data_IF_107520626120
#
_entry.id   IF_107520626120
#
_cell.length_a   1.000
_cell.length_b   1.000
_cell.length_c   1.000
_cell.angle_alpha   90.00
_cell.angle_beta   90.00
_cell.angle_gamma   90.00
#
_symmetry.space_group_name_H-M   'P 1'
#
loop_
_entity.id
_entity.type
_entity.pdbx_description
1 polymer ?
#
# COMPACT_ATOMS: atom_id res chain seq x y z
N UNK A 1 19.79 -4.43 -2.34
CA UNK A 1 18.89 -5.43 -2.60
C UNK A 1 16.97 -4.88 -1.92
N UNK A 2 15.95 -5.34 -3.02
CA UNK A 2 14.55 -5.11 -2.05
C UNK A 2 13.90 -7.00 -1.95
N UNK A 3 13.44 -7.12 -0.87
CA UNK A 3 12.39 -8.04 -0.64
C UNK A 3 10.70 -7.92 -0.46
N UNK A 4 10.30 -8.95 -0.68
CA UNK A 4 8.94 -8.70 -0.64
C UNK A 4 8.13 -9.84 0.53
N UNK A 5 7.30 -8.93 1.46
CA UNK A 5 7.02 -9.55 2.59
C UNK A 5 5.44 -9.19 2.37
N UNK A 6 4.79 -10.39 2.93
CA UNK A 6 3.09 -10.28 3.08
C UNK A 6 2.89 -9.54 3.87
N UNK A 7 2.42 -8.38 4.17
CA UNK A 7 1.53 -7.44 5.20
C UNK A 7 -0.11 -7.69 5.48
N UNK A 8 -0.34 -7.92 6.36
CA UNK A 8 -1.57 -6.91 6.63
C UNK A 8 -2.04 -5.76 6.55
N UNK A 9 -3.22 -5.24 5.84
CA UNK A 9 -3.29 -4.13 5.91
C UNK A 9 -4.89 -3.93 6.54
N UNK A 10 -5.53 -2.98 6.61
CA UNK A 10 -6.88 -2.44 6.79
C UNK A 10 -7.47 -2.17 5.21
N UNK A 11 -8.13 -2.65 4.12
CA UNK A 11 -9.03 -2.17 3.65
C UNK A 11 -10.20 -1.99 3.43
N UNK A 12 -10.88 -0.76 2.90
CA UNK A 12 -11.98 0.03 3.04
C UNK A 12 -12.50 -0.35 1.55
N UNK A 13 -13.87 -0.84 1.81
CA UNK A 13 -14.62 -0.69 0.26
C UNK A 13 -16.10 -0.97 0.64
N UNK A 14 -16.72 -0.46 -0.56
CA UNK A 14 -18.17 -0.36 -0.14
C UNK A 14 -18.98 -1.39 -0.64
N UNK A 15 -19.38 -2.12 0.29
CA UNK A 15 -20.26 -3.59 -0.37
C UNK A 15 -21.01 -3.45 -1.54
N UNK A 16 -21.50 -2.39 -2.67
CA UNK A 16 -22.53 -2.25 -3.46
C UNK A 16 -21.12 -2.15 -4.61
N UNK A 17 -20.07 -2.25 -4.58
CA UNK A 17 -18.95 -2.37 -5.80
C UNK A 17 -18.39 -1.08 -5.92
N UNK A 18 -18.72 0.43 -4.81
CA UNK A 18 -18.33 1.43 -5.51
C UNK A 18 -16.91 1.84 -5.34
N UNK A 19 -15.96 2.32 -6.35
CA UNK A 19 -14.91 2.54 -5.83
C UNK A 19 -14.79 4.06 -5.01
N UNK A 20 -14.29 3.78 -3.50
CA UNK A 20 -13.98 5.20 -2.66
C UNK A 20 -12.69 5.63 -3.50
N UNK A 21 -13.52 7.14 -3.52
CA UNK A 21 -12.14 8.09 -3.91
C UNK A 21 -11.25 8.57 -3.02
N UNK A 22 -9.73 7.53 -3.70
CA UNK A 22 -8.90 7.18 -2.81
C UNK A 22 -8.11 8.97 -1.80
N UNK A 23 -9.08 9.88 -3.01
CA UNK A 23 -8.15 11.45 -2.20
C UNK A 23 -8.74 12.09 -0.43
N UNK A 24 -9.28 11.55 0.19
CA UNK A 24 -9.74 11.37 1.63
C UNK A 24 -8.48 10.89 2.92
N UNK A 25 -7.78 10.21 2.65
CA UNK A 25 -6.78 9.79 3.36
C UNK A 25 -6.06 10.21 4.03
N UNK A 26 -5.58 12.07 4.37
CA UNK A 26 -4.34 12.13 5.54
C UNK A 26 -4.97 11.65 6.39
N UNK A 27 -3.67 11.29 7.15
CA UNK A 27 -3.77 10.25 8.40
C UNK A 27 -4.27 11.00 9.67
N UNK A 28 -5.37 12.06 9.41
CA UNK A 28 -6.04 12.73 10.73
C UNK A 28 -7.98 12.34 10.31
N UNK A 29 -8.59 12.05 10.84
CA UNK A 29 -9.58 12.42 11.51
C UNK A 29 -10.76 12.39 10.28
N UNK A 30 -10.85 11.77 9.58
CA UNK A 30 -11.69 11.96 8.72
C UNK A 30 -12.97 10.78 8.61
N UNK A 31 -13.41 10.18 9.09
CA UNK A 31 -14.27 8.85 9.53
C UNK A 31 -15.11 8.97 8.67
N UNK A 32 -14.95 9.22 7.00
CA UNK A 32 -16.25 8.64 6.02
C UNK A 32 -16.52 7.19 6.20
N UNK A 33 -17.51 7.18 6.81
CA UNK A 33 -18.35 5.47 7.00
C UNK A 33 -19.09 5.12 6.30
N UNK A 34 -19.46 6.35 4.89
CA UNK A 34 -20.06 5.98 4.00
C UNK A 34 -19.90 5.99 2.56
N UNK A 35 -20.02 5.48 1.67
CA UNK A 35 -19.96 5.54 0.38
C UNK A 35 -20.83 7.18 -0.27
N UNK A 36 -19.73 7.82 -0.92
CA UNK A 36 -20.29 8.77 -1.36
C UNK A 36 -21.51 8.99 -2.29
N UNK A 37 -21.59 7.72 -2.93
CA UNK A 37 -21.99 7.27 -4.57
C UNK A 37 -23.81 6.78 -3.78
N UNK A 38 -23.60 5.54 -2.87
CA UNK A 38 -24.95 5.27 -2.55
C UNK A 38 -24.97 5.26 -1.17
N UNK A 39 -24.64 6.08 -0.48
CA UNK A 39 -25.04 6.46 1.00
C UNK A 39 -24.87 4.95 1.90
N UNK A 40 -23.93 3.81 1.22
CA UNK A 40 -24.36 2.88 1.88
C UNK A 40 -22.80 2.69 2.99
N UNK A 41 -22.86 2.10 3.94
CA UNK A 41 -21.85 2.10 5.25
C UNK A 41 -20.52 1.37 4.62
N UNK A 42 -19.50 2.13 4.32
CA UNK A 42 -17.92 1.46 4.39
C UNK A 42 -17.75 0.12 5.25
N UNK A 43 -17.26 -0.52 4.76
CA UNK A 43 -16.76 -2.20 5.62
C UNK A 43 -15.37 -1.94 5.49
N UNK A 44 -14.51 -2.31 6.65
CA UNK A 44 -13.42 -2.61 6.95
C UNK A 44 -13.23 -4.31 6.72
N UNK A 45 -12.00 -4.84 6.08
CA UNK A 45 -11.92 -5.93 6.00
C UNK A 45 -10.00 -6.28 6.11
N UNK A 46 -9.72 -7.28 6.80
CA UNK A 46 -7.73 -7.35 7.00
C UNK A 46 -7.53 -7.54 5.31
N UNK A 47 -6.85 -6.84 4.43
CA UNK A 47 -6.35 -8.04 3.61
C UNK A 47 -5.06 -8.15 3.21
N UNK A 48 -4.56 -8.76 3.18
CA UNK A 48 -3.06 -9.48 2.84
C UNK A 48 -2.53 -8.38 1.54
N UNK A 49 -0.86 -7.96 1.52
CA UNK A 49 -0.41 -7.14 0.32
C UNK A 49 0.81 -7.80 0.57
N UNK A 50 1.37 -7.62 -0.49
CA UNK A 50 2.89 -7.57 -0.96
C UNK A 50 3.20 -6.64 -0.78
N UNK A 51 4.76 -6.49 0.50
CA UNK A 51 5.09 -4.97 0.74
C UNK A 51 6.61 -5.22 -0.17
N UNK A 52 6.89 -4.42 -1.18
CA UNK A 52 8.27 -4.02 -1.25
C UNK A 52 8.77 -3.68 -0.01
N UNK A 53 10.14 -4.31 0.32
CA UNK A 53 10.74 -3.85 1.46
C UNK A 53 12.25 -3.55 1.16
N UNK A 54 13.22 -2.63 1.60
CA UNK A 54 14.76 -2.91 1.39
C UNK A 54 15.20 -3.77 2.44
N UNK A 55 16.02 -5.11 1.54
CA UNK A 55 16.74 -5.58 2.48
C UNK A 55 17.34 -5.74 3.18
N UNK A 56 18.38 -4.34 3.08
CA UNK A 56 19.48 -3.69 4.22
C UNK A 56 18.35 -3.17 5.67
N UNK A 57 17.54 -2.57 5.22
CA UNK A 57 16.81 -1.86 6.39
C UNK A 57 15.58 -1.42 6.67
N UNK A 58 14.95 -2.87 5.85
CA UNK A 58 13.34 -3.11 6.45
C UNK A 58 12.31 -1.82 5.87
N UNK A 59 12.94 -0.80 5.24
CA UNK A 59 12.02 0.32 4.90
C UNK A 59 11.11 -0.22 4.08
N UNK A 60 10.17 0.31 3.90
CA UNK A 60 9.26 0.25 2.61
C UNK A 60 9.74 1.50 1.25
N UNK A 61 9.75 0.30 -0.03
CA UNK A 61 10.23 0.90 -1.15
C UNK A 61 9.45 0.72 -2.04
N UNK A 62 9.44 1.44 -2.89
CA UNK A 62 8.49 1.36 -4.47
C UNK A 62 9.46 0.29 -5.16
N UNK A 63 9.07 -0.58 -5.50
CA UNK A 63 9.67 -1.92 -6.51
C UNK A 63 10.28 -1.59 -8.35
N UNK A 64 9.64 -0.53 -8.00
CA UNK A 64 9.95 0.45 -9.52
C UNK A 64 11.36 1.59 -9.45
N UNK A 65 11.56 1.90 -8.18
CA UNK A 65 13.14 2.55 -7.75
C UNK A 65 13.75 1.45 -7.92
N UNK A 66 15.12 2.38 -8.26
CA UNK A 66 16.52 1.55 -8.85
C UNK A 66 17.14 1.74 -7.25
N UNK A 67 16.85 2.22 -6.35
CA UNK A 67 17.76 2.46 -4.73
C UNK A 67 16.58 2.95 -3.77
N UNK A 68 17.10 1.87 -2.79
CA UNK A 68 16.99 2.76 -1.52
C UNK A 68 16.56 4.20 -0.98
N UNK A 69 15.85 5.20 -1.17
CA UNK A 69 16.30 6.31 -0.66
C UNK A 69 16.28 6.42 1.27
N UNK A 70 16.26 5.54 2.41
CA UNK A 70 16.29 5.49 3.27
C UNK A 70 18.26 4.69 3.67
N UNK A 71 18.61 4.30 3.25
CA UNK A 71 19.99 3.75 2.79
C UNK A 71 20.79 4.14 1.88
N UNK A 72 20.59 4.25 0.96
CA UNK A 72 21.03 4.47 -0.49
C UNK A 72 21.54 2.95 -1.16
N UNK A 73 20.98 1.69 -0.46
CA UNK A 73 21.30 0.84 -1.31
C UNK A 73 20.23 0.67 -2.48
N UNK A 74 21.78 0.41 -4.16
CA UNK A 74 21.19 0.31 -4.86
C UNK A 74 20.30 -1.54 -5.60
N UNK A 75 19.53 -1.33 -6.32
CA UNK A 75 18.97 -2.73 -6.77
C UNK A 75 20.18 -3.13 -7.34
N UNK A 76 19.82 -4.44 -7.34
CA UNK A 76 20.92 -5.31 -8.48
C UNK A 76 20.30 -5.44 -9.79
N UNK A 77 21.07 -4.89 -10.15
CA UNK A 77 21.01 -5.25 -11.81
C UNK A 77 20.82 -6.84 -12.30
N UNK A 78 19.65 -7.36 -12.39
CA UNK A 78 19.67 -8.80 -12.81
C UNK A 78 20.55 -8.80 -14.24
N UNK A 79 21.66 -9.19 -13.94
CA UNK A 79 22.91 -9.42 -15.14
C UNK A 79 21.83 -10.81 -16.05
N UNK A 80 21.04 -10.31 -17.24
CA UNK A 80 20.58 -11.31 -18.02
C UNK A 80 22.04 -11.84 -18.95
N UNK A 81 22.50 -13.07 -18.07
CA UNK A 81 23.09 -13.88 -19.31
C UNK A 81 22.70 -14.46 -20.82
#
# INVERSE_FOLDING_TARGET
>A
MFKVETRPTTERYCPNGHEPLFDLLPEGDHSVKFCHICGASILEREAIYDAALCANCNNPVNPSWNYCPYCDQGRERVKRG
#
